data_IF_623575496670
#
_entry.id   IF_623575496670
#
_cell.length_a   1.000
_cell.length_b   1.000
_cell.length_c   1.000
_cell.angle_alpha   90.00
_cell.angle_beta   90.00
_cell.angle_gamma   90.00
#
_symmetry.space_group_name_H-M   'P 1'
#
loop_
_entity.id
_entity.type
_entity.pdbx_description
1 polymer ?
#
# COMPACT_ATOMS: atom_id res chain seq x y z
N UNK A 1 -26.02 -20.93 0.18
CA UNK A 1 -25.20 -19.32 0.05
C UNK A 1 -26.26 -18.80 -1.16
N UNK A 2 -26.55 -17.46 -0.42
CA UNK A 2 -27.33 -16.64 -1.47
C UNK A 2 -26.07 -16.07 -2.14
N UNK A 3 -26.32 -15.55 -3.33
CA UNK A 3 -25.00 -14.85 -3.76
C UNK A 3 -24.29 -13.52 -3.76
N UNK A 4 -25.07 -13.11 -2.19
CA UNK A 4 -24.71 -11.57 -0.97
C UNK A 4 -24.38 -11.98 -0.04
N UNK A 5 -23.11 -13.30 0.09
CA UNK A 5 -22.47 -13.65 1.66
C UNK A 5 -21.35 -12.83 2.14
N UNK A 6 -20.57 -12.38 1.57
CA UNK A 6 -19.35 -11.68 1.64
C UNK A 6 -19.59 -9.98 1.56
N UNK A 7 -19.31 -9.35 2.20
CA UNK A 7 -19.21 -7.80 2.48
C UNK A 7 -17.50 -7.29 2.29
N UNK A 8 -17.07 -6.10 2.12
CA UNK A 8 -15.88 -5.60 2.40
C UNK A 8 -15.58 -4.61 3.43
N UNK A 9 -14.86 -4.88 3.93
CA UNK A 9 -14.45 -3.73 5.32
C UNK A 9 -13.26 -2.94 4.90
N UNK A 10 -12.82 -1.46 4.92
CA UNK A 10 -11.39 -0.90 5.04
C UNK A 10 -10.62 -1.30 6.17
N UNK A 11 -9.80 -2.17 5.45
CA UNK A 11 -8.41 -1.88 7.17
C UNK A 11 -8.71 -0.52 7.31
N UNK A 12 -8.19 -0.28 8.97
CA UNK A 12 -7.76 0.74 9.51
C UNK A 12 -6.02 0.35 9.83
N UNK A 13 -5.25 1.21 10.44
CA UNK A 13 -4.42 1.24 10.53
C UNK A 13 -4.27 0.43 12.42
N UNK A 14 -5.57 0.79 13.12
CA UNK A 14 -5.72 -0.43 14.17
C UNK A 14 -5.97 -1.41 13.60
N UNK A 15 -6.58 -1.97 12.58
CA UNK A 15 -6.60 -3.62 12.77
C UNK A 15 -4.87 -3.86 11.87
N UNK A 16 -4.10 -3.12 11.45
CA UNK A 16 -2.66 -3.65 11.25
C UNK A 16 -2.51 -3.54 9.84
N UNK A 17 -3.78 -3.10 8.76
CA UNK A 17 -3.78 -3.11 7.42
C UNK A 17 -3.34 -2.10 7.02
N UNK A 18 -3.13 -1.55 5.51
CA UNK A 18 -2.82 -0.08 4.77
C UNK A 18 -4.18 0.64 4.94
N UNK A 19 -4.22 1.89 5.00
CA UNK A 19 -5.57 2.73 4.87
C UNK A 19 -6.30 2.59 3.33
N UNK A 20 -5.27 1.50 2.44
CA UNK A 20 -5.64 1.30 1.25
C UNK A 20 -6.58 0.19 1.01
N UNK A 21 -6.07 -0.79 2.08
CA UNK A 21 -6.63 -2.35 1.82
C UNK A 21 -8.07 -2.17 2.34
N UNK A 22 -8.68 -3.11 1.75
CA UNK A 22 -9.98 -4.31 2.38
C UNK A 22 -9.61 -5.25 2.16
N UNK A 23 -10.71 -6.00 2.98
CA UNK A 23 -10.56 -7.27 3.47
C UNK A 23 -12.30 -7.89 3.60
N UNK A 24 -12.17 -8.87 2.55
CA UNK A 24 -13.20 -9.70 2.24
C UNK A 24 -13.88 -9.97 3.69
N UNK A 25 -15.27 -10.19 4.38
CA UNK A 25 -15.98 -10.68 5.18
C UNK A 25 -16.93 -11.29 4.82
N UNK A 26 -17.29 -12.47 5.68
CA UNK A 26 -18.63 -13.22 6.04
C UNK A 26 -19.57 -11.98 6.31
N UNK A 27 -20.83 -11.82 5.89
CA UNK A 27 -22.55 -11.44 6.10
C UNK A 27 -22.60 -11.98 7.63
N UNK A 28 -23.12 -11.64 8.84
CA UNK A 28 -23.55 -12.02 9.89
C UNK A 28 -24.24 -12.66 9.60
N UNK A 29 -25.34 -13.38 8.47
CA UNK A 29 -26.26 -14.18 8.28
C UNK A 29 -25.39 -14.56 7.68
N UNK A 30 -24.67 -15.29 7.19
CA UNK A 30 -23.92 -15.81 5.89
C UNK A 30 -23.67 -17.46 5.75
N UNK A 31 -24.35 -17.55 7.34
CA UNK A 31 -24.06 -18.99 7.76
C UNK A 31 -24.64 -19.98 8.60
N UNK A 32 -26.05 -18.80 8.74
CA UNK A 32 -27.44 -19.07 9.04
C UNK A 32 -28.24 -20.06 8.32
N UNK A 33 -28.18 -21.62 9.22
CA UNK A 33 -28.53 -22.84 8.57
C UNK A 33 -27.91 -23.72 7.56
N UNK A 34 -26.22 -22.91 7.61
CA UNK A 34 -25.93 -23.77 6.96
C UNK A 34 -24.79 -24.12 7.70
N UNK A 35 -24.26 -25.54 7.55
CA UNK A 35 -22.99 -26.26 8.45
C UNK A 35 -21.55 -26.21 7.25
N UNK A 36 -20.57 -26.26 7.38
CA UNK A 36 -19.21 -26.05 7.10
C UNK A 36 -18.92 -27.25 7.27
N UNK A 37 -18.25 -28.14 6.35
CA UNK A 37 -17.61 -29.30 6.50
C UNK A 37 -16.45 -28.91 5.76
N UNK A 38 -15.10 -29.75 6.38
CA UNK A 38 -13.36 -29.63 5.70
C UNK A 38 -13.15 -30.83 5.62
N UNK A 39 -12.32 -31.65 4.63
CA UNK A 39 -11.23 -32.46 5.11
C UNK A 39 -10.76 -33.04 6.16
N UNK A 40 -10.96 -33.79 6.39
CA UNK A 40 -10.05 -34.18 8.00
C UNK A 40 -8.80 -34.79 7.88
N UNK A 41 -8.00 -33.75 8.66
CA UNK A 41 -5.94 -33.63 8.50
C UNK A 41 -6.24 -35.02 8.75
N UNK A 42 -6.66 -35.70 9.75
CA UNK A 42 -6.67 -36.88 10.85
C UNK A 42 -7.01 -37.88 9.52
N UNK A 43 -7.39 -37.62 8.23
CA UNK A 43 -7.91 -38.37 7.31
C UNK A 43 -7.00 -40.20 7.07
N UNK A 44 -7.18 -41.46 7.59
CA UNK A 44 -6.03 -42.90 7.58
C UNK A 44 -7.29 -43.43 6.85
N UNK A 45 -8.05 -43.36 6.16
CA UNK A 45 -9.28 -44.25 5.52
C UNK A 45 -10.22 -45.29 5.95
N UNK A 46 -9.97 -45.17 7.54
CA UNK A 46 -10.90 -45.56 8.51
C UNK A 46 -12.09 -44.65 9.37
N UNK A 47 -11.03 -43.42 9.49
CA UNK A 47 -12.40 -42.83 10.39
C UNK A 47 -12.99 -41.80 8.93
N UNK A 48 -13.98 -40.98 9.77
CA UNK A 48 -14.77 -39.95 8.41
C UNK A 48 -13.65 -38.69 7.67
N UNK A 49 -13.80 -38.87 6.40
CA UNK A 49 -13.44 -37.99 5.36
C UNK A 49 -13.66 -36.73 5.35
N UNK A 50 -14.63 -36.48 6.25
CA UNK A 50 -15.15 -34.79 6.31
C UNK A 50 -15.84 -34.61 7.92
N UNK A 51 -15.24 -33.80 8.27
CA UNK A 51 -15.72 -32.87 9.68
C UNK A 51 -16.36 -31.66 9.81
N UNK A 52 -16.92 -31.20 10.55
CA UNK A 52 -17.52 -30.22 10.79
C UNK A 52 -16.28 -29.09 10.97
N UNK A 53 -16.16 -27.55 10.85
CA UNK A 53 -15.05 -26.90 10.89
C UNK A 53 -16.15 -25.91 12.41
N UNK A 54 -15.16 -26.20 13.21
CA UNK A 54 -15.77 -25.14 14.32
C UNK A 54 -15.30 -23.90 14.19
N UNK A 55 -16.28 -23.19 14.54
CA UNK A 55 -16.09 -21.68 14.44
C UNK A 55 -15.65 -21.46 12.87
N UNK A 56 -16.67 -21.76 12.18
CA UNK A 56 -16.26 -21.75 10.71
C UNK A 56 -16.30 -20.03 10.16
N UNK A 57 -17.22 -19.51 11.13
CA UNK A 57 -17.06 -17.74 10.24
C UNK A 57 -15.66 -17.33 10.69
N UNK A 58 -15.12 -17.54 12.02
CA UNK A 58 -14.16 -16.96 12.74
C UNK A 58 -12.76 -17.68 11.42
N UNK A 59 -12.73 -18.93 11.27
CA UNK A 59 -11.87 -19.53 10.26
C UNK A 59 -12.06 -18.89 8.90
N UNK A 60 -13.22 -18.90 8.47
CA UNK A 60 -12.98 -17.93 6.74
C UNK A 60 -12.69 -17.06 6.92
N UNK A 61 -13.36 -16.09 8.30
CA UNK A 61 -12.67 -14.77 7.88
C UNK A 61 -11.65 -14.34 7.99
N UNK A 62 -10.45 -15.56 9.18
CA UNK A 62 -9.39 -15.42 9.17
C UNK A 62 -8.47 -15.64 7.52
N UNK A 63 -9.02 -16.81 6.57
CA UNK A 63 -8.30 -17.16 5.81
C UNK A 63 -9.06 -15.99 4.44
N UNK A 64 -9.85 -14.98 4.72
CA UNK A 64 -10.18 -14.04 3.89
C UNK A 64 -9.62 -12.94 3.83
N UNK A 65 -9.10 -12.76 4.69
CA UNK A 65 -7.80 -11.49 5.50
C UNK A 65 -6.19 -11.88 5.31
N UNK A 66 -6.26 -13.13 5.02
CA UNK A 66 -4.40 -12.98 4.19
C UNK A 66 -4.43 -12.64 3.00
N UNK A 67 -5.76 -12.08 2.16
CA UNK A 67 -5.44 -11.45 1.39
C UNK A 67 -6.42 -10.33 0.45
N UNK A 68 -5.72 -9.51 1.29
CA UNK A 68 -6.71 -7.80 1.14
C UNK A 68 -6.52 -7.71 -0.26
N UNK A 69 -7.65 -6.79 -0.39
CA UNK A 69 -8.01 -6.09 -2.09
C UNK A 69 -7.17 -4.63 -1.43
N UNK A 70 -6.33 -4.36 -3.06
CA UNK A 70 -6.25 -2.94 -3.12
C UNK A 70 -7.34 -1.94 -3.28
N UNK A 71 -8.12 -0.68 -2.38
CA UNK A 71 -8.93 0.13 -3.18
C UNK A 71 -8.74 1.33 -3.41
N UNK A 72 -8.77 1.93 -4.94
CA UNK A 72 -8.23 3.22 -5.73
C UNK A 72 -9.33 3.65 -5.46
N UNK A 73 -9.98 4.24 -4.53
CA UNK A 73 -11.53 4.74 -4.87
C UNK A 73 -11.19 6.24 -5.84
N UNK A 74 -12.62 6.71 -6.42
CA UNK A 74 -12.31 7.12 -7.79
C UNK A 74 -10.84 7.20 -8.80
N UNK A 75 -9.83 5.96 -8.57
CA UNK A 75 -9.35 5.74 -9.46
C UNK A 75 -7.92 6.54 -8.58
N UNK A 76 -7.98 7.21 -7.51
CA UNK A 76 -7.00 8.30 -7.00
C UNK A 76 -5.99 7.24 -6.51
N UNK A 77 -4.62 7.74 -6.90
CA UNK A 77 -3.43 6.66 -6.69
C UNK A 77 -2.03 7.86 -6.13
N UNK A 78 -1.46 7.71 -5.52
CA UNK A 78 -0.27 8.32 -5.64
C UNK A 78 1.24 7.63 -5.63
N UNK A 79 2.09 8.37 -5.99
CA UNK A 79 3.61 8.17 -6.74
C UNK A 79 4.73 8.72 -5.43
N UNK A 80 5.58 8.04 -5.31
CA UNK A 80 6.66 8.22 -4.77
C UNK A 80 8.23 8.25 -4.95
N UNK A 81 8.60 9.21 -4.80
CA UNK A 81 10.14 8.97 -5.24
C UNK A 81 11.36 9.72 -4.38
N UNK A 82 12.22 9.56 -3.56
CA UNK A 82 12.83 10.17 -2.83
C UNK A 82 13.63 11.41 -3.41
N UNK A 83 14.49 12.39 -3.10
CA UNK A 83 15.01 13.27 -3.31
C UNK A 83 16.29 13.12 -3.37
N UNK A 84 17.10 12.26 -4.30
CA UNK A 84 18.01 11.83 -4.30
C UNK A 84 19.53 12.85 -4.23
N UNK A 85 20.70 13.23 -3.69
CA UNK A 85 21.03 14.25 -3.77
C UNK A 85 22.83 13.92 -4.56
N UNK A 86 24.07 14.36 -4.15
CA UNK A 86 25.06 14.20 -4.48
C UNK A 86 26.15 13.02 -4.40
N UNK A 87 25.65 12.73 -2.74
CA UNK A 87 25.79 11.06 -2.33
C UNK A 87 25.91 9.66 -3.46
N UNK A 88 27.13 9.42 -3.56
CA UNK A 88 27.00 8.48 -4.55
C UNK A 88 26.96 7.33 -4.13
N UNK A 89 27.18 6.96 -2.86
CA UNK A 89 27.21 5.52 -2.10
C UNK A 89 25.68 5.06 -1.52
N UNK A 90 25.05 3.81 -1.97
CA UNK A 90 23.83 3.43 -1.31
C UNK A 90 23.83 3.48 0.45
N UNK A 91 22.66 3.52 1.19
CA UNK A 91 22.39 3.45 2.37
C UNK A 91 23.46 5.29 3.02
N UNK A 92 24.04 5.63 2.55
CA UNK A 92 25.50 6.74 3.01
C UNK A 92 24.57 8.41 3.49
N UNK A 93 24.91 8.42 4.10
CA UNK A 93 24.45 9.87 4.66
C UNK A 93 24.64 11.55 3.22
N UNK A 94 23.89 11.63 2.70
CA UNK A 94 23.74 12.71 1.81
C UNK A 94 23.80 12.00 0.50
N UNK A 95 23.11 10.83 0.31
CA UNK A 95 22.08 10.21 -0.98
C UNK A 95 20.70 10.45 -1.03
N UNK A 96 20.02 10.72 -0.26
CA UNK A 96 19.27 11.66 -0.03
C UNK A 96 18.71 12.71 0.59
N UNK A 97 18.28 13.69 0.38
CA UNK A 97 17.85 14.19 0.89
C UNK A 97 17.82 15.97 0.50
N UNK A 98 17.36 16.73 1.21
CA UNK A 98 17.04 18.38 0.82
C UNK A 98 18.48 19.62 1.38
N UNK A 99 19.37 19.48 0.83
CA UNK A 99 20.31 20.69 1.24
C UNK A 99 20.19 22.48 0.66
N UNK A 100 19.72 23.19 2.11
CA UNK A 100 19.95 24.73 1.29
C UNK A 100 20.19 24.94 0.20
N UNK A 101 19.87 25.94 -0.44
CA UNK A 101 21.52 26.90 -2.29
C UNK A 101 21.30 25.64 -2.79
N UNK A 102 20.15 24.58 -2.98
CA UNK A 102 20.41 24.01 -4.48
C UNK A 102 18.72 23.57 -4.54
N UNK A 103 18.30 23.74 -6.14
CA UNK A 103 17.41 23.48 -6.97
C UNK A 103 17.24 22.54 -7.02
N UNK A 104 15.95 21.24 -6.52
CA UNK A 104 16.13 19.92 -7.45
C UNK A 104 15.19 20.23 -8.40
N UNK A 105 15.31 19.78 -9.68
CA UNK A 105 14.50 19.66 -11.15
C UNK A 105 14.32 18.10 -11.30
N UNK A 106 12.87 17.92 -10.94
CA UNK A 106 12.57 16.46 -10.68
C UNK A 106 11.97 16.89 -11.89
N UNK A 107 12.19 15.75 -13.33
CA UNK A 107 10.90 15.56 -14.58
C UNK A 107 10.80 14.13 -14.02
N UNK A 108 9.58 13.85 -14.18
CA UNK A 108 9.04 11.99 -14.36
C UNK A 108 9.04 11.75 -16.37
N UNK A 109 9.76 10.68 -16.41
CA UNK A 109 10.37 10.25 -17.75
C UNK A 109 9.04 9.22 -17.76
N UNK A 110 8.53 8.63 -16.91
CA UNK A 110 8.08 7.29 -17.24
C UNK A 110 7.03 6.61 -15.79
N UNK A 111 5.69 5.98 -15.81
CA UNK A 111 5.43 5.59 -14.71
C UNK A 111 5.21 3.87 -14.97
N UNK A 112 5.61 3.09 -14.45
CA UNK A 112 5.37 1.82 -14.76
C UNK A 112 4.44 1.40 -13.46
N UNK A 113 3.95 0.42 -13.02
CA UNK A 113 2.65 -0.12 -12.11
C UNK A 113 1.53 0.93 -11.56
N UNK A 114 0.90 0.30 -11.20
CA UNK A 114 -0.44 1.25 -10.96
C UNK A 114 0.17 1.46 -9.04
N UNK A 115 0.10 3.41 -9.45
CA UNK A 115 0.53 3.60 -8.08
C UNK A 115 -0.13 3.25 -6.77
N UNK A 116 0.24 3.36 -5.38
CA UNK A 116 -0.06 3.30 -4.15
C UNK A 116 -1.31 3.80 -4.35
N UNK A 117 -2.57 2.78 -4.00
CA UNK A 117 -3.73 3.57 -3.88
C UNK A 117 -4.17 4.56 -3.13
N UNK A 118 -5.37 5.17 -2.93
CA UNK A 118 -5.65 6.38 -1.89
C UNK A 118 -7.00 5.60 -1.64
N UNK A 119 -7.50 5.75 -0.56
CA UNK A 119 -8.94 4.97 0.06
C UNK A 119 -9.97 6.23 0.35
N UNK A 120 -9.13 7.46 0.88
CA UNK A 120 -9.73 8.24 1.53
C UNK A 120 -8.86 9.98 0.89
N UNK A 121 -9.26 10.18 0.08
CA UNK A 121 -8.46 11.83 -0.82
C UNK A 121 -9.08 12.59 0.16
N UNK A 122 -9.23 13.28 1.42
CA UNK A 122 -8.94 14.09 2.02
C UNK A 122 -8.32 13.76 3.24
N UNK A 123 -7.62 12.13 3.43
CA UNK A 123 -6.75 12.19 4.38
C UNK A 123 -5.30 12.68 4.36
N UNK A 124 -4.52 13.54 5.13
CA UNK A 124 -3.36 13.57 4.80
C UNK A 124 -2.56 12.69 4.63
N UNK A 125 -1.38 12.69 3.39
CA UNK A 125 -1.19 11.49 3.15
C UNK A 125 0.43 11.85 3.74
N UNK A 126 0.95 10.50 4.77
CA UNK A 126 1.88 10.47 5.26
C UNK A 126 3.00 10.01 3.98
N UNK A 127 4.08 10.78 3.71
CA UNK A 127 5.04 10.55 2.39
C UNK A 127 6.27 9.80 3.22
N UNK A 128 5.96 8.84 3.97
CA UNK A 128 6.61 7.93 4.04
C UNK A 128 7.48 6.66 3.44
N UNK A 129 8.10 6.11 3.16
CA UNK A 129 8.70 5.85 1.70
C UNK A 129 7.69 4.29 1.78
N UNK A 130 6.64 4.35 1.44
CA UNK A 130 5.55 3.01 0.99
C UNK A 130 6.26 1.58 1.17
N UNK A 131 5.76 1.16 1.79
CA UNK A 131 6.47 -0.21 2.26
C UNK A 131 5.91 -1.44 0.72
N UNK A 132 5.17 -0.90 -0.38
CA UNK A 132 4.68 -1.64 -1.67
C UNK A 132 5.76 -1.28 -2.75
N UNK A 133 6.36 -2.69 -2.80
CA UNK A 133 7.93 -2.84 -3.20
C UNK A 133 7.49 -2.69 -4.98
N UNK A 134 6.10 -3.02 -5.40
CA UNK A 134 5.45 -3.21 -6.87
C UNK A 134 5.70 -1.70 -7.44
N UNK A 135 5.63 -0.77 -7.01
CA UNK A 135 5.33 0.31 -7.80
C UNK A 135 6.97 1.07 -8.14
N UNK A 136 6.81 1.03 -9.80
CA UNK A 136 7.72 2.11 -9.90
C UNK A 136 8.17 3.78 -11.01
N UNK A 137 8.51 4.47 -10.66
CA UNK A 137 8.48 6.07 -11.20
C UNK A 137 10.14 6.00 -11.94
N UNK A 138 10.17 6.15 -12.58
CA UNK A 138 11.55 6.56 -13.14
C UNK A 138 11.49 8.09 -13.34
N UNK A 139 12.41 8.56 -12.95
CA UNK A 139 12.32 9.88 -12.69
C UNK A 139 14.09 10.40 -12.60
N UNK A 140 14.28 11.28 -13.40
CA UNK A 140 15.48 12.34 -13.86
C UNK A 140 15.80 13.65 -12.76
N UNK A 141 16.40 12.92 -11.50
CA UNK A 141 16.89 14.71 -10.29
C UNK A 141 18.05 15.32 -11.39
N UNK A 142 17.72 16.83 -11.31
CA UNK A 142 18.72 17.40 -12.15
C UNK A 142 19.43 18.55 -10.33
N UNK A 143 20.67 18.23 -9.88
CA UNK A 143 20.27 19.16 -8.81
C UNK A 143 21.62 20.45 -8.93
N UNK A 144 21.33 21.41 -9.05
CA UNK A 144 21.77 22.69 -9.73
C UNK A 144 21.80 23.75 -8.21
N UNK A 145 22.93 24.42 -8.30
CA UNK A 145 23.72 25.43 -7.31
C UNK A 145 23.15 27.01 -7.76
N UNK A 146 22.76 27.56 -6.99
CA UNK A 146 22.17 28.87 -7.04
C UNK A 146 23.39 29.45 -7.38
N UNK A 147 23.20 30.36 -8.68
CA UNK A 147 24.52 31.07 -8.99
C UNK A 147 24.16 32.44 -8.19
N UNK A 148 25.32 33.06 -7.69
CA UNK A 148 25.47 34.27 -6.95
C UNK A 148 25.60 34.95 -7.97
N UNK A 149 24.77 36.61 -8.55
CA UNK A 149 24.80 37.41 -9.54
C UNK A 149 25.31 38.38 -8.82
N UNK A 150 26.44 39.02 -9.38
CA UNK A 150 26.89 40.40 -8.92
C UNK A 150 26.35 41.74 -9.39
N UNK A 151 25.73 42.51 -8.28
CA UNK A 151 25.27 44.05 -8.64
C UNK A 151 26.09 44.98 -8.56
N UNK A 152 27.24 45.28 -9.73
CA UNK A 152 27.54 46.82 -8.71
C UNK A 152 26.95 47.96 -9.15
N UNK A 153 26.22 48.33 -8.19
CA UNK A 153 25.68 49.50 -8.08
C UNK A 153 26.66 50.67 -7.53
N UNK A 154 26.92 51.56 -8.27
CA UNK A 154 27.65 52.80 -7.88
C UNK A 154 26.44 53.70 -7.48
N UNK A 155 27.02 54.41 -6.41
CA UNK A 155 25.66 55.06 -5.85
C UNK A 155 25.81 57.02 -6.29
N UNK A 156 24.98 57.71 -6.57
CA UNK A 156 25.11 58.61 -6.62
C UNK A 156 24.98 59.83 -5.59
#
# INVERSE_FOLDING_TARGET
MKPDNIHFEATTPETGGEDYEAIAQLDDDALDGVTIYIENPDYNGSNEKYIELADAEATINEELAKNPAQIAKEGYVYYYTPIKHLGTTTGSTGEYGVVRNHIYDVTITDIKGYGTPIFDPDKDIDTTHPSNEEVYIAARINVLSWRVVSSDVTLE
#
